data_IF_355341305680
#
_entry.id   IF_355341305680
#
_cell.length_a   1.000
_cell.length_b   1.000
_cell.length_c   1.000
_cell.angle_alpha   90.00
_cell.angle_beta   90.00
_cell.angle_gamma   90.00
#
_symmetry.space_group_name_H-M   'P 1'
#
loop_
_entity.id
_entity.type
_entity.pdbx_description
1 polymer ?
#
# COMPACT_ATOMS: atom_id res chain seq x y z
N UNK A 1 -57.75 -8.93 -0.16
CA UNK A 1 -57.61 -7.81 0.98
C UNK A 1 -56.49 -8.14 1.17
N UNK A 2 -55.22 -7.16 1.64
CA UNK A 2 -53.75 -6.97 1.90
C UNK A 2 -53.58 -8.14 3.09
N UNK A 3 -52.53 -8.54 3.12
CA UNK A 3 -51.58 -8.37 4.10
C UNK A 3 -50.34 -8.85 3.95
N UNK A 4 -49.10 -8.46 3.69
CA UNK A 4 -47.66 -8.40 3.93
C UNK A 4 -47.37 -8.41 4.79
N UNK A 5 -46.08 -9.78 6.04
CA UNK A 5 -45.73 -9.97 6.53
C UNK A 5 -44.41 -9.67 6.33
N UNK A 6 -44.01 -8.33 6.68
CA UNK A 6 -42.06 -8.59 6.78
C UNK A 6 -41.75 -8.76 8.31
N UNK A 7 -41.17 -9.67 8.08
CA UNK A 7 -39.91 -9.92 9.30
C UNK A 7 -38.76 -8.76 9.37
N UNK A 8 -38.90 -7.98 10.40
CA UNK A 8 -37.87 -7.43 9.93
C UNK A 8 -36.58 -7.56 11.50
N UNK A 9 -35.31 -8.45 11.01
CA UNK A 9 -34.84 -8.78 11.97
C UNK A 9 -33.86 -7.25 12.66
N UNK A 10 -34.32 -7.11 13.57
CA UNK A 10 -33.37 -5.68 14.65
C UNK A 10 -32.38 -6.50 14.95
N UNK A 11 -30.95 -6.29 14.40
CA UNK A 11 -29.99 -6.40 15.26
C UNK A 11 -29.23 -5.26 15.88
N UNK A 12 -29.92 -5.48 17.21
CA UNK A 12 -28.95 -4.70 18.71
C UNK A 12 -27.54 -4.80 18.52
N UNK A 13 -26.80 -3.92 17.95
CA UNK A 13 -25.31 -3.75 18.81
C UNK A 13 -25.13 -2.54 20.11
N UNK A 14 -25.09 -3.31 20.72
CA UNK A 14 -24.32 -2.73 22.44
C UNK A 14 -23.25 -2.33 22.42
N UNK A 15 -22.59 -1.18 22.84
CA UNK A 15 -21.46 -0.32 22.64
C UNK A 15 -21.69 0.43 24.02
N UNK A 16 -20.67 0.26 25.24
CA UNK A 16 -20.56 0.69 26.07
C UNK A 16 -19.56 1.84 26.43
N UNK A 17 -19.48 3.31 26.54
CA UNK A 17 -18.18 3.94 26.67
C UNK A 17 -18.49 4.55 27.88
N UNK A 18 -17.02 4.66 28.47
CA UNK A 18 -16.44 4.69 29.46
C UNK A 18 -16.13 6.17 29.53
N UNK A 19 -16.46 6.99 30.88
CA UNK A 19 -16.62 8.03 30.79
C UNK A 19 -15.15 8.63 31.62
N UNK A 20 -14.72 9.80 30.95
CA UNK A 20 -13.57 10.54 31.58
C UNK A 20 -13.44 11.36 32.73
N UNK A 21 -12.47 11.97 32.80
CA UNK A 21 -11.41 13.29 33.78
C UNK A 21 -11.01 12.45 34.75
N UNK A 22 -10.11 13.49 35.88
CA UNK A 22 -9.88 14.95 35.40
C UNK A 22 -7.91 15.32 35.86
N UNK A 23 -7.51 16.31 35.25
CA UNK A 23 -6.65 17.12 35.03
C UNK A 23 -5.78 18.08 36.69
N UNK A 24 -4.54 17.82 36.82
CA UNK A 24 -4.23 19.55 37.66
C UNK A 24 -3.63 20.81 36.91
N UNK A 25 -4.00 21.60 37.55
CA UNK A 25 -3.24 22.71 37.13
C UNK A 25 -1.83 22.64 37.96
N UNK A 26 -1.00 23.53 37.23
CA UNK A 26 -0.37 24.99 37.88
C UNK A 26 0.67 25.71 37.16
N UNK A 27 0.95 27.07 36.35
CA UNK A 27 1.75 28.37 36.56
C UNK A 27 3.40 28.28 36.81
N UNK A 28 3.82 28.64 35.60
CA UNK A 28 5.41 29.97 35.72
C UNK A 28 5.85 30.29 34.84
N UNK A 29 6.00 31.23 34.52
CA UNK A 29 6.74 32.04 33.33
C UNK A 29 7.79 32.80 33.88
N UNK A 30 8.55 33.51 33.35
CA UNK A 30 9.74 33.21 32.18
C UNK A 30 10.78 33.77 32.31
N UNK A 31 12.13 33.25 31.61
CA UNK A 31 13.36 33.74 31.85
C UNK A 31 14.41 33.66 30.42
N UNK A 32 14.82 34.44 30.07
CA UNK A 32 15.31 34.58 28.90
C UNK A 32 16.70 34.58 28.47
N UNK A 33 17.44 33.55 27.82
CA UNK A 33 19.07 33.64 26.96
C UNK A 33 19.09 32.96 25.95
N UNK A 34 19.17 33.38 25.12
CA UNK A 34 20.24 33.18 24.04
C UNK A 34 19.73 31.67 23.18
N UNK A 35 19.49 31.78 21.98
CA UNK A 35 18.97 31.21 20.97
C UNK A 35 20.36 29.97 19.93
N UNK A 36 20.76 29.13 20.91
CA UNK A 36 20.86 27.77 20.22
C UNK A 36 19.54 27.10 20.05
N UNK A 37 18.82 26.27 18.76
CA UNK A 37 17.80 25.40 18.92
C UNK A 37 17.86 24.26 19.60
N UNK A 38 17.62 24.46 21.57
CA UNK A 38 17.30 23.31 22.04
C UNK A 38 16.32 22.62 21.49
N UNK A 39 16.26 21.49 20.82
CA UNK A 39 15.46 20.17 20.26
C UNK A 39 15.07 20.04 21.84
N UNK A 40 13.49 20.35 21.97
CA UNK A 40 12.84 19.80 22.70
C UNK A 40 12.64 18.25 22.85
N UNK A 41 13.54 17.72 23.44
CA UNK A 41 13.05 16.29 23.26
C UNK A 41 11.79 15.84 23.81
N UNK A 42 10.38 16.21 24.63
CA UNK A 42 9.55 16.18 25.10
C UNK A 42 8.14 16.47 24.47
N UNK A 43 8.56 16.92 23.16
CA UNK A 43 7.46 15.99 22.60
C UNK A 43 6.67 14.87 22.71
N UNK A 44 5.65 14.43 22.56
CA UNK A 44 5.33 13.55 22.50
C UNK A 44 5.45 12.63 20.72
N UNK A 45 5.91 11.56 21.02
CA UNK A 45 6.44 11.10 19.48
C UNK A 45 5.06 10.52 19.36
N UNK A 46 4.30 10.83 18.70
CA UNK A 46 2.83 10.72 17.49
C UNK A 46 2.84 9.30 16.99
N UNK A 47 3.94 8.79 16.99
CA UNK A 47 3.76 7.59 16.69
C UNK A 47 3.90 6.44 17.87
N UNK A 48 4.36 7.09 19.18
CA UNK A 48 4.15 6.13 20.41
C UNK A 48 3.07 6.45 20.75
N UNK A 49 2.49 7.58 21.03
CA UNK A 49 1.15 8.24 21.52
C UNK A 49 -0.38 7.32 21.05
N UNK A 50 -0.14 7.48 19.69
CA UNK A 50 -1.44 7.38 18.98
C UNK A 50 -1.63 5.79 18.17
N UNK A 51 -0.13 5.43 18.44
CA UNK A 51 -0.14 3.84 17.76
C UNK A 51 0.95 3.13 18.56
N UNK A 52 1.61 3.04 19.73
CA UNK A 52 2.17 2.37 20.48
C UNK A 52 3.51 1.96 19.81
N UNK A 53 4.28 2.62 18.33
CA UNK A 53 5.25 2.43 17.69
C UNK A 53 6.40 3.30 18.51
N UNK A 54 7.43 2.30 18.62
CA UNK A 54 8.54 3.12 19.48
C UNK A 54 9.85 2.84 18.44
N UNK A 55 9.76 4.18 17.51
CA UNK A 55 11.21 4.08 16.14
C UNK A 55 12.66 3.43 16.35
N UNK A 56 12.53 3.64 17.91
CA UNK A 56 14.44 2.98 18.46
C UNK A 56 14.01 1.57 18.53
N UNK A 57 12.71 0.74 18.86
CA UNK A 57 12.78 -0.32 18.33
C UNK A 57 12.31 -0.62 16.83
N UNK A 58 12.33 -0.36 15.99
CA UNK A 58 11.95 -0.72 14.64
C UNK A 58 12.34 -1.82 14.40
N UNK A 59 12.03 -2.72 13.32
CA UNK A 59 11.84 -3.96 12.61
C UNK A 59 11.17 -4.08 11.59
N UNK A 60 11.66 -5.19 10.78
CA UNK A 60 11.33 -5.39 9.60
C UNK A 60 9.95 -6.10 9.81
N UNK A 61 8.86 -5.32 9.05
CA UNK A 61 7.86 -6.15 9.56
C UNK A 61 7.19 -7.05 8.78
N UNK A 62 7.41 -7.37 7.29
CA UNK A 62 7.17 -7.96 6.02
C UNK A 62 8.77 -9.16 5.75
N UNK A 63 8.44 -10.27 6.17
CA UNK A 63 9.56 -11.17 5.80
C UNK A 63 9.12 -12.16 4.42
N UNK A 64 10.48 -11.96 3.78
CA UNK A 64 11.11 -13.06 2.68
C UNK A 64 11.12 -14.38 2.88
N UNK A 65 10.98 -15.21 2.19
CA UNK A 65 11.90 -16.61 2.74
C UNK A 65 13.16 -16.55 1.96
N UNK A 66 13.66 -15.74 1.22
CA UNK A 66 14.98 -15.51 0.62
C UNK A 66 15.03 -13.75 -0.08
N UNK A 67 16.18 -13.80 -0.34
CA UNK A 67 16.69 -12.58 -1.26
C UNK A 67 17.03 -12.50 -2.51
N UNK A 68 16.59 -13.49 -3.01
CA UNK A 68 16.90 -14.07 -4.42
C UNK A 68 16.19 -13.66 -5.39
N UNK A 69 16.23 -13.52 -6.77
CA UNK A 69 15.03 -13.18 -7.49
C UNK A 69 13.77 -13.82 -7.50
N UNK A 70 13.66 -15.15 -6.75
CA UNK A 70 12.78 -15.66 -7.06
C UNK A 70 11.97 -15.69 -5.28
N UNK A 71 12.56 -15.88 -4.49
CA UNK A 71 12.55 -15.86 -2.71
C UNK A 71 11.71 -14.78 -2.52
N UNK A 72 12.22 -13.05 -2.71
CA UNK A 72 11.79 -12.21 -2.47
C UNK A 72 10.57 -11.53 -3.17
N UNK A 73 10.30 -12.36 -3.62
CA UNK A 73 8.81 -12.01 -3.91
C UNK A 73 7.04 -12.87 -3.72
N UNK A 74 7.62 -12.99 -2.37
CA UNK A 74 6.96 -14.10 -1.49
C UNK A 74 6.80 -13.92 -0.24
N UNK A 75 5.31 -14.11 0.38
CA UNK A 75 5.18 -13.50 2.05
C UNK A 75 5.24 -14.92 2.62
N UNK A 76 6.46 -15.12 3.50
CA UNK A 76 7.12 -16.47 4.53
C UNK A 76 5.90 -17.04 5.05
N UNK A 77 4.85 -16.50 5.50
CA UNK A 77 3.63 -17.12 6.14
C UNK A 77 2.82 -18.10 5.40
N UNK A 78 3.39 -17.84 3.93
CA UNK A 78 2.27 -18.81 3.26
C UNK A 78 2.81 -19.23 2.10
N UNK A 79 4.31 -18.96 1.90
CA UNK A 79 5.10 -19.94 0.81
C UNK A 79 5.05 -20.83 1.37
N UNK A 80 5.42 -21.82 0.14
CA UNK A 80 5.49 -23.15 0.31
C UNK A 80 6.34 -23.87 -0.70
N UNK A 81 5.99 -23.60 -2.04
CA UNK A 81 7.06 -23.79 -2.85
C UNK A 81 6.92 -22.57 -4.22
N UNK A 82 8.21 -22.24 -4.91
CA UNK A 82 7.44 -21.06 -6.07
C UNK A 82 6.91 -21.70 -6.79
N UNK A 83 6.01 -21.01 -7.64
CA UNK A 83 5.08 -21.09 -8.13
C UNK A 83 5.48 -21.10 -9.89
N UNK A 84 5.29 -22.28 -10.55
CA UNK A 84 5.69 -22.89 -12.02
C UNK A 84 5.63 -21.57 -12.93
N UNK A 85 7.06 -21.46 -13.53
CA UNK A 85 6.74 -20.41 -14.75
C UNK A 85 5.79 -20.02 -15.41
N UNK A 86 4.98 -20.86 -16.03
CA UNK A 86 4.02 -21.36 -16.71
C UNK A 86 2.65 -20.92 -16.16
N UNK A 87 2.79 -21.34 -14.41
CA UNK A 87 1.54 -20.58 -13.93
C UNK A 87 1.39 -19.67 -13.86
N UNK A 88 2.61 -18.82 -13.27
CA UNK A 88 3.07 -17.83 -12.89
C UNK A 88 2.08 -16.71 -13.39
N UNK A 89 2.32 -16.26 -14.44
CA UNK A 89 1.46 -15.12 -15.40
C UNK A 89 -0.10 -14.93 -14.96
N UNK A 90 -0.69 -16.23 -15.18
CA UNK A 90 -1.78 -16.31 -14.66
C UNK A 90 -2.50 -15.90 -13.28
N UNK A 91 -1.23 -16.59 -12.25
CA UNK A 91 -1.59 -16.18 -10.55
C UNK A 91 -1.94 -15.06 -10.41
N UNK A 92 -0.36 -13.92 -11.38
CA UNK A 92 -0.31 -12.65 -11.06
C UNK A 92 -1.88 -12.09 -11.39
N UNK A 93 -2.32 -12.50 -12.70
CA UNK A 93 -3.44 -12.09 -13.26
C UNK A 93 -4.65 -11.91 -12.15
N UNK A 94 -5.19 -13.31 -11.55
CA UNK A 94 -5.77 -13.41 -11.07
C UNK A 94 -5.83 -12.46 -9.44
N UNK A 95 -4.29 -12.27 -8.26
CA UNK A 95 -4.24 -11.14 -7.74
C UNK A 95 -4.33 -9.98 -8.22
N UNK A 96 -4.22 -9.56 -9.24
CA UNK A 96 -4.11 -7.94 -9.77
C UNK A 96 -6.01 -7.88 -10.21
N UNK A 97 -6.69 -9.05 -10.57
CA UNK A 97 -8.12 -9.00 -10.54
C UNK A 97 -9.08 -8.71 -9.36
N UNK A 98 -8.51 -9.18 -8.13
CA UNK A 98 -9.03 -9.29 -6.91
C UNK A 98 -8.64 -8.48 -6.14
N UNK A 99 -7.40 -7.66 -6.46
CA UNK A 99 -6.94 -6.49 -5.65
C UNK A 99 -8.04 -5.33 -6.26
N UNK A 100 -7.90 -5.28 -8.00
CA UNK A 100 -8.49 -3.68 -8.40
C UNK A 100 -10.35 -4.34 -8.26
N UNK A 101 -10.88 -5.23 -8.07
CA UNK A 101 -12.44 -5.31 -7.95
C UNK A 101 -12.56 -4.84 -6.39
N UNK A 102 -11.81 -5.54 -5.58
CA UNK A 102 -11.79 -5.18 -3.85
C UNK A 102 -11.77 -3.40 -3.66
N UNK A 103 -10.87 -2.89 -4.39
CA UNK A 103 -10.07 -1.68 -3.97
C UNK A 103 -11.70 -0.93 -4.94
N UNK A 104 -12.10 -1.41 -5.88
CA UNK A 104 -13.00 -0.48 -6.77
C UNK A 104 -14.26 -0.46 -5.28
N UNK A 105 -14.82 -1.74 -5.63
CA UNK A 105 -15.81 -1.78 -4.43
C UNK A 105 -15.80 -1.26 -3.33
N UNK A 106 -14.70 -0.90 -2.47
CA UNK A 106 -14.75 -0.02 -1.42
C UNK A 106 -14.27 0.78 -1.46
N UNK A 107 -14.34 1.83 -2.96
CA UNK A 107 -13.81 3.53 -2.94
C UNK A 107 -12.49 3.30 -2.54
N UNK A 108 -11.83 2.55 -2.29
CA UNK A 108 -10.32 2.78 -2.27
C UNK A 108 -9.48 3.33 -3.74
N UNK A 109 -8.77 4.75 -3.75
CA UNK A 109 -8.27 4.77 -4.75
C UNK A 109 -6.86 4.26 -4.89
N UNK A 110 -5.94 3.62 -5.98
CA UNK A 110 -5.01 3.11 -6.34
C UNK A 110 -4.76 2.91 -7.56
N UNK A 111 -3.09 3.16 -8.09
CA UNK A 111 -2.75 3.36 -9.23
C UNK A 111 -1.62 2.32 -9.68
N UNK A 112 -1.22 1.65 -10.95
CA UNK A 112 -0.14 0.68 -11.17
C UNK A 112 1.07 1.84 -11.27
N UNK A 113 2.21 1.28 -10.22
CA UNK A 113 3.34 2.16 -10.43
C UNK A 113 4.84 1.48 -11.06
N UNK A 114 6.23 1.46 -10.81
CA UNK A 114 6.89 1.28 -11.08
C UNK A 114 7.10 0.09 -12.25
N UNK A 115 7.37 -1.31 -12.26
CA UNK A 115 7.66 -2.25 -13.40
C UNK A 115 6.04 -2.55 -13.62
N UNK A 116 5.51 -2.43 -13.04
CA UNK A 116 3.94 -2.75 -13.45
C UNK A 116 3.59 -1.78 -14.47
N UNK A 117 3.64 -0.14 -14.20
CA UNK A 117 3.22 0.35 -14.97
C UNK A 117 4.03 0.49 -16.28
N UNK A 118 5.26 0.10 -16.07
CA UNK A 118 6.50 -0.43 -17.49
C UNK A 118 5.91 -1.44 -18.06
N UNK A 119 5.51 -2.43 -17.50
CA UNK A 119 4.32 -3.81 -18.29
C UNK A 119 3.39 -3.30 -19.06
N UNK A 120 2.40 -2.53 -17.91
CA UNK A 120 1.41 -1.80 -18.91
C UNK A 120 1.65 -1.04 -20.22
N UNK A 121 2.61 0.18 -20.15
CA UNK A 121 3.08 0.88 -21.33
C UNK A 121 3.09 -0.35 -22.37
N UNK A 122 3.70 -1.00 -22.61
CA UNK A 122 4.39 -2.06 -23.61
C UNK A 122 3.12 -2.30 -24.27
N UNK A 123 1.72 -3.22 -23.58
CA UNK A 123 0.78 -3.94 -24.15
C UNK A 123 -0.27 -4.03 -23.14
N UNK A 124 -0.39 -3.38 -21.85
CA UNK A 124 -1.11 -3.56 -20.50
C UNK A 124 -1.11 -4.98 -20.05
N UNK A 125 -0.03 -5.38 -20.05
CA UNK A 125 0.35 -6.82 -19.65
C UNK A 125 1.48 -6.80 -17.92
N UNK A 126 1.63 -7.71 -17.34
CA UNK A 126 2.62 -8.23 -16.81
C UNK A 126 3.51 -8.30 -18.08
N UNK A 127 4.80 -7.88 -17.31
CA UNK A 127 6.02 -8.51 -17.85
C UNK A 127 6.41 -9.69 -17.76
N UNK A 128 6.24 -10.54 -18.71
CA UNK A 128 7.02 -12.05 -18.40
C UNK A 128 7.49 -12.67 -17.72
N UNK A 129 8.79 -11.77 -17.44
CA UNK A 129 9.80 -12.30 -16.09
C UNK A 129 9.62 -11.92 -15.15
N UNK A 130 8.61 -10.69 -14.99
CA UNK A 130 8.32 -10.45 -13.72
C UNK A 130 8.13 -11.35 -13.00
N UNK A 131 8.30 -10.83 -11.41
CA UNK A 131 7.72 -11.43 -10.32
C UNK A 131 6.71 -10.64 -9.08
N UNK A 132 7.25 -9.05 -9.35
CA UNK A 132 6.33 -8.43 -8.63
C UNK A 132 4.90 -7.60 -8.94
N UNK A 133 4.21 -7.39 -8.03
CA UNK A 133 3.43 -6.16 -8.70
C UNK A 133 3.57 -4.91 -7.85
N UNK A 134 3.58 -3.65 -8.13
CA UNK A 134 3.94 -2.61 -7.43
C UNK A 134 2.83 -1.74 -7.75
N UNK A 135 1.98 -1.02 -7.01
CA UNK A 135 0.87 -0.15 -6.81
C UNK A 135 1.07 0.97 -5.71
N UNK A 136 0.63 1.96 -6.06
CA UNK A 136 0.52 3.08 -5.20
C UNK A 136 -0.64 3.37 -4.61
N UNK A 137 -0.88 4.53 -3.25
CA UNK A 137 -2.32 5.05 -2.94
C UNK A 137 -1.83 5.93 -2.06
N UNK A 138 -2.31 7.18 -1.91
CA UNK A 138 -2.25 8.66 -1.00
C UNK A 138 -2.14 8.09 0.10
N UNK A 139 -1.17 8.90 0.97
CA UNK A 139 -1.47 8.71 2.34
C UNK A 139 -3.15 8.68 2.89
N UNK A 140 -3.92 9.54 2.42
CA UNK A 140 -5.35 9.27 3.15
C UNK A 140 -6.47 7.88 2.67
N UNK A 141 -5.84 7.23 1.53
CA UNK A 141 -6.07 5.99 1.23
C UNK A 141 -5.19 5.04 1.89
N UNK A 142 -4.35 5.17 2.41
CA UNK A 142 -3.41 4.32 3.27
C UNK A 142 -3.85 4.25 4.86
N UNK A 143 -3.80 5.51 5.59
CA UNK A 143 -4.64 5.30 6.85
C UNK A 143 -5.62 4.76 6.55
N UNK A 144 -6.56 4.92 5.32
CA UNK A 144 -8.04 4.18 5.77
C UNK A 144 -7.51 2.53 5.88
N UNK A 145 -6.90 2.57 4.49
CA UNK A 145 -6.44 0.80 4.61
C UNK A 145 -6.29 0.67 6.32
N UNK A 146 -5.30 1.16 6.93
CA UNK A 146 -4.93 0.74 7.66
C UNK A 146 -6.06 0.63 9.44
N UNK A 147 -6.77 2.07 9.07
CA UNK A 147 -8.05 2.20 10.35
C UNK A 147 -8.86 1.58 9.48
N UNK A 148 -9.52 0.86 9.16
CA UNK A 148 -10.57 0.33 8.02
C UNK A 148 -10.42 -1.23 7.68
N UNK A 149 -9.80 -1.45 7.07
CA UNK A 149 -9.32 -2.43 6.20
C UNK A 149 -7.90 -3.33 6.64
N UNK A 150 -7.47 -3.41 7.28
CA UNK A 150 -6.06 -4.14 8.07
C UNK A 150 -6.33 -6.05 8.52
N UNK A 151 -5.68 -6.36 7.83
CA UNK A 151 -5.94 -7.72 8.38
C UNK A 151 -7.35 -8.67 7.79
N UNK A 152 -8.12 -7.52 6.70
CA UNK A 152 -9.01 -8.40 6.31
C UNK A 152 -8.81 -9.54 5.62
N UNK A 153 -9.57 -10.45 5.05
CA UNK A 153 -9.28 -11.69 4.30
C UNK A 153 -10.08 -11.56 2.93
N UNK A 154 -10.16 -11.86 2.09
CA UNK A 154 -11.44 -11.29 1.00
C UNK A 154 -10.75 -12.62 0.37
N UNK A 155 -12.30 -12.96 -0.16
CA UNK A 155 -12.53 -14.76 -0.75
C UNK A 155 -13.25 -13.84 -2.04
N UNK A 156 -12.20 -14.96 -3.35
CA UNK A 156 -12.24 -14.61 -4.37
C UNK A 156 -12.55 -15.71 -5.31
N UNK A 157 -13.79 -15.85 -5.54
CA UNK A 157 -14.38 -16.60 -7.00
C UNK A 157 -13.38 -16.56 -8.50
N UNK A 158 -13.13 -17.15 -9.00
CA UNK A 158 -12.45 -16.52 -10.46
C UNK A 158 -13.66 -17.36 -11.11
N UNK A 159 -14.09 -16.86 -12.45
CA UNK A 159 -15.09 -17.56 -12.99
C UNK A 159 -15.04 -18.87 -13.36
N UNK A 160 -13.58 -19.39 -13.07
CA UNK A 160 -13.45 -20.57 -13.80
C UNK A 160 -12.77 -21.23 -12.74
N UNK A 161 -12.91 -21.57 -11.51
CA UNK A 161 -12.47 -22.81 -10.90
C UNK A 161 -13.24 -23.56 -9.48
N UNK A 162 -13.34 -24.32 -8.90
CA UNK A 162 -13.64 -25.07 -7.72
C UNK A 162 -13.03 -25.01 -6.62
N UNK A 163 -11.95 -23.92 -7.13
CA UNK A 163 -10.72 -23.47 -5.55
C UNK A 163 -11.16 -21.54 -5.68
N UNK A 164 -11.57 -21.41 -4.18
CA UNK A 164 -11.60 -20.21 -3.79
C UNK A 164 -10.64 -19.85 -3.22
N UNK A 165 -10.14 -18.82 -3.72
CA UNK A 165 -8.84 -18.20 -3.88
C UNK A 165 -8.94 -17.16 -2.50
N UNK A 166 -8.03 -16.70 -1.32
CA UNK A 166 -8.30 -16.22 -0.66
C UNK A 166 -7.00 -15.32 -0.48
N UNK A 167 -7.21 -13.96 -0.23
CA UNK A 167 -6.14 -13.18 0.12
C UNK A 167 -6.30 -12.08 1.19
N UNK A 168 -4.88 -11.65 1.76
CA UNK A 168 -5.06 -11.08 2.89
C UNK A 168 -4.38 -9.38 2.55
N UNK A 169 -5.32 -8.30 3.00
CA UNK A 169 -4.90 -7.24 3.01
C UNK A 169 -3.69 -6.80 4.64
N UNK A 170 -2.57 -6.94 4.49
CA UNK A 170 -1.85 -6.52 5.33
C UNK A 170 -1.29 -5.30 5.34
N UNK A 171 -1.72 -4.55 6.46
CA UNK A 171 -0.61 -3.17 6.58
C UNK A 171 0.48 -3.24 7.68
N UNK A 172 1.46 -2.89 7.10
CA UNK A 172 2.50 -2.35 7.96
C UNK A 172 2.34 -1.66 8.74
N UNK A 173 2.57 -1.64 10.73
CA UNK A 173 2.50 -0.97 11.45
C UNK A 173 3.07 0.17 11.39
N UNK A 174 4.03 -0.17 10.85
CA UNK A 174 5.43 1.08 10.42
C UNK A 174 4.39 2.21 9.55
N UNK A 175 3.71 1.64 8.47
CA UNK A 175 2.70 2.76 7.18
C UNK A 175 2.65 3.80 7.49
N UNK A 176 2.62 4.62 9.18
CA UNK A 176 2.05 5.87 9.34
C UNK A 176 3.68 6.32 9.59
N UNK A 177 4.77 5.49 9.82
CA UNK A 177 6.18 6.41 10.18
C UNK A 177 6.28 6.43 8.59
N UNK A 178 5.60 7.76 8.08
CA UNK A 178 6.46 8.38 6.97
C UNK A 178 7.84 8.31 5.93
N UNK A 179 8.77 8.96 7.26
CA UNK A 179 10.22 8.76 6.97
C UNK A 179 10.98 7.53 6.79
N UNK A 180 12.05 7.51 6.12
CA UNK A 180 12.64 6.42 5.18
C UNK A 180 13.65 5.68 6.79
N UNK A 181 13.75 6.26 7.67
CA UNK A 181 14.75 5.75 8.74
C UNK A 181 15.69 4.88 8.47
N UNK A 182 15.54 3.78 9.03
CA UNK A 182 16.18 2.43 8.73
C UNK A 182 16.43 1.65 7.75
N UNK A 183 15.10 2.00 6.70
CA UNK A 183 15.14 1.55 5.36
C UNK A 183 14.25 -0.05 5.91
N UNK A 184 13.75 -0.12 6.86
CA UNK A 184 13.66 -1.33 6.75
C UNK A 184 12.25 -1.98 6.47
N UNK A 185 11.29 -0.68 6.46
CA UNK A 185 9.63 -0.78 6.20
C UNK A 185 9.21 0.21 4.93
N UNK A 186 10.11 -0.33 4.05
CA UNK A 186 9.63 0.58 2.60
C UNK A 186 8.36 0.42 2.17
N UNK A 187 7.90 -1.12 2.24
CA UNK A 187 6.54 -1.28 1.62
C UNK A 187 5.54 -0.94 2.77
N UNK A 188 4.25 -0.21 2.34
CA UNK A 188 3.37 -0.13 3.95
C UNK A 188 2.36 -0.97 3.64
N UNK A 189 2.05 -1.35 3.02
CA UNK A 189 0.52 -2.63 2.72
C UNK A 189 1.25 -3.73 1.56
N UNK A 190 0.89 -4.79 1.94
CA UNK A 190 0.52 -6.06 1.00
C UNK A 190 -0.79 -6.64 0.61
N UNK A 191 -1.12 -7.01 -0.71
CA UNK A 191 -2.22 -7.90 -0.83
C UNK A 191 -2.25 -9.27 -1.26
N UNK A 192 -1.89 -10.42 -0.21
CA UNK A 192 -1.10 -11.37 -0.31
C UNK A 192 -2.24 -12.44 -0.95
N UNK A 193 -1.54 -13.46 -1.81
CA UNK A 193 -2.72 -14.69 -2.01
C UNK A 193 -2.06 -15.87 -1.20
N UNK A 194 -2.68 -16.12 0.25
CA UNK A 194 -2.82 -16.80 1.20
C UNK A 194 -2.13 -18.25 0.44
N UNK A 195 -2.51 -18.89 -0.76
CA UNK A 195 -2.57 -20.08 -0.85
C UNK A 195 -1.52 -20.01 -1.70
N UNK A 196 -0.18 -19.50 -2.29
CA UNK A 196 1.24 -19.34 -2.62
C UNK A 196 1.99 -18.58 -2.32
N UNK A 197 1.66 -17.55 -1.39
CA UNK A 197 2.78 -16.05 -1.06
C UNK A 197 2.92 -15.06 -1.73
N UNK A 198 2.45 -15.63 -3.32
CA UNK A 198 2.83 -13.79 -4.16
C UNK A 198 1.96 -12.50 -3.56
N UNK A 199 2.55 -11.74 -3.83
CA UNK A 199 1.51 -10.43 -3.28
C UNK A 199 1.47 -9.31 -4.13
N UNK A 200 0.90 -8.35 -4.39
CA UNK A 200 1.17 -7.30 -4.89
C UNK A 200 1.33 -6.02 -3.84
N UNK A 201 2.73 -5.82 -3.67
CA UNK A 201 3.25 -4.15 -2.50
C UNK A 201 2.53 -3.35 -3.16
N UNK A 202 1.99 -2.40 -2.03
CA UNK A 202 1.58 -0.98 -1.58
C UNK A 202 2.04 -0.08 -1.16
N UNK A 203 2.50 1.36 -1.79
CA UNK A 203 2.84 2.09 -1.32
C UNK A 203 2.31 3.27 -1.28
N UNK A 204 2.50 3.49 -0.13
CA UNK A 204 2.03 5.12 0.03
C UNK A 204 2.82 6.50 -0.15
N UNK A 205 1.85 7.64 -0.87
CA UNK A 205 2.55 8.11 -1.48
C UNK A 205 1.91 10.17 -0.66
N UNK A 206 3.04 10.66 0.58
CA UNK A 206 2.91 11.92 1.31
C UNK A 206 3.59 12.89 0.86
N UNK A 207 3.12 14.01 1.38
CA UNK A 207 4.46 14.91 1.85
C UNK A 207 5.72 15.08 2.72
N UNK A 208 6.52 14.69 1.88
CA UNK A 208 7.96 13.72 2.85
C UNK A 208 8.17 15.10 4.06
N UNK A 209 8.66 16.43 2.71
CA UNK A 209 9.71 17.24 2.61
C UNK A 209 8.92 18.63 2.95
N UNK A 210 8.93 19.06 4.01
CA UNK A 210 7.81 20.48 4.19
C UNK A 210 8.65 21.43 3.59
N UNK A 211 10.35 21.67 3.05
CA UNK A 211 11.09 22.66 2.94
C UNK A 211 9.96 22.05 0.73
N UNK A 212 9.82 21.16 0.47
CA UNK A 212 9.50 21.10 -0.76
C UNK A 212 7.57 20.79 -0.84
N UNK A 213 6.66 21.53 -0.63
CA UNK A 213 5.35 21.53 -0.47
C UNK A 213 4.97 20.47 -1.66
N UNK A 214 5.64 21.08 -3.27
CA UNK A 214 5.07 20.42 -4.28
C UNK A 214 5.12 19.08 -4.41
N UNK A 215 5.75 18.54 -3.62
CA UNK A 215 6.59 17.37 -4.36
C UNK A 215 6.10 15.94 -2.96
N UNK A 216 5.44 14.66 -3.89
CA UNK A 216 5.05 13.71 -2.64
C UNK A 216 5.86 12.92 -2.81
N UNK A 217 6.31 11.97 -2.14
CA UNK A 217 6.95 11.28 -2.41
C UNK A 217 6.75 9.53 -1.32
N UNK A 218 7.42 8.80 -1.77
CA UNK A 218 6.89 7.11 -1.14
C UNK A 218 8.68 6.88 0.07
N UNK A 219 8.83 6.05 0.72
CA UNK A 219 9.99 6.19 1.79
C UNK A 219 11.25 5.20 1.00
N UNK A 220 10.95 5.18 -0.63
CA UNK A 220 11.95 4.59 -1.17
C UNK A 220 12.77 5.41 -2.22
N UNK A 221 12.14 6.94 -1.83
CA UNK A 221 13.01 7.80 -1.97
C UNK A 221 12.40 8.26 -3.94
N UNK A 222 11.54 7.86 -4.12
CA UNK A 222 10.34 8.18 -5.37
C UNK A 222 9.44 9.35 -5.16
N UNK A 223 10.11 10.14 -5.84
CA UNK A 223 9.49 11.68 -5.70
C UNK A 223 8.25 12.13 -7.02
N UNK A 224 7.48 12.49 -6.80
CA UNK A 224 6.35 12.99 -7.68
C UNK A 224 6.14 14.41 -7.52
N UNK A 225 5.60 14.91 -8.36
CA UNK A 225 4.89 16.38 -8.43
C UNK A 225 3.40 15.88 -8.30
N UNK A 226 2.57 16.78 -7.43
CA UNK A 226 0.93 16.11 -7.70
C UNK A 226 0.53 16.42 -8.92
N UNK A 227 1.15 17.19 -10.27
CA UNK A 227 0.80 17.08 -11.56
C UNK A 227 1.45 15.36 -12.13
N UNK A 228 2.54 14.99 -11.84
CA UNK A 228 2.46 13.63 -12.17
C UNK A 228 1.58 12.74 -12.05
N UNK A 229 0.82 12.52 -11.06
CA UNK A 229 0.06 11.45 -10.64
C UNK A 229 -0.87 12.06 -11.04
N UNK A 230 -1.77 13.33 -10.61
CA UNK A 230 -3.26 13.80 -10.65
C UNK A 230 -3.37 14.40 -11.70
N UNK A 231 -4.42 14.25 -12.32
CA UNK A 231 -5.83 13.07 -12.19
C UNK A 231 -5.16 12.09 -12.75
N UNK A 232 -5.54 11.00 -11.65
CA UNK A 232 -5.20 9.70 -12.13
C UNK A 232 -6.21 9.33 -13.77
N UNK A 233 -5.30 8.94 -14.74
CA UNK A 233 -5.86 8.14 -16.01
C UNK A 233 -7.02 6.68 -15.75
N UNK A 234 -8.02 6.17 -16.19
CA UNK A 234 -8.36 5.56 -15.95
C UNK A 234 -8.03 4.53 -17.40
N UNK A 235 -7.60 3.26 -17.42
CA UNK A 235 -7.13 2.09 -18.34
C UNK A 235 -7.65 1.04 -18.26
N UNK A 236 -7.19 0.10 -19.06
CA UNK A 236 -7.11 -1.45 -18.52
C UNK A 236 -5.81 -2.37 -18.34
N UNK A 237 -5.56 -2.82 -17.76
CA UNK A 237 -4.32 -3.87 -17.39
C UNK A 237 -4.97 -5.55 -16.83
N UNK A 238 -3.93 -5.78 -17.39
CA UNK A 238 -4.41 -7.52 -17.43
C UNK A 238 -6.03 -8.00 -17.90
N UNK A 239 -6.39 -7.06 -18.75
CA UNK A 239 -8.17 -7.15 -18.49
C UNK A 239 -9.03 -6.59 -18.18
N UNK A 240 -8.88 -5.86 -16.91
CA UNK A 240 -9.23 -5.30 -15.88
C UNK A 240 -9.48 -3.38 -15.70
N UNK A 241 -10.12 -2.55 -15.06
CA UNK A 241 -9.92 -1.48 -15.53
C UNK A 241 -8.84 -0.77 -13.99
N UNK A 242 -8.06 -0.14 -14.56
CA UNK A 242 -6.94 -0.39 -14.17
C UNK A 242 -7.10 1.66 -13.78
N UNK A 243 -6.01 2.60 -12.96
CA UNK A 243 -5.31 3.35 -12.42
C UNK A 243 -3.79 3.93 -13.29
N UNK A 244 -3.63 5.18 -14.01
CA UNK A 244 -2.27 5.44 -14.47
C UNK A 244 -1.66 6.95 -13.92
N UNK A 245 -0.77 7.32 -13.46
CA UNK A 245 -0.45 8.83 -13.00
C UNK A 245 -0.88 9.09 -14.71
N UNK A 246 -1.34 10.47 -14.30
CA UNK A 246 -1.25 11.21 -15.35
C UNK A 246 -0.40 11.92 -16.18
N UNK A 247 1.21 12.00 -15.63
CA UNK A 247 1.93 11.92 -17.19
C UNK A 247 2.66 10.61 -16.89
N UNK A 248 2.42 9.83 -16.81
CA UNK A 248 2.91 8.40 -16.94
C UNK A 248 4.50 8.15 -17.63
N UNK A 249 4.06 8.84 -19.06
CA UNK A 249 5.33 8.60 -19.79
C UNK A 249 6.63 9.72 -18.75
N UNK A 250 6.70 10.61 -18.53
CA UNK A 250 7.54 11.43 -17.72
C UNK A 250 8.03 10.92 -16.27
N UNK A 251 6.82 9.78 -15.51
CA UNK A 251 7.06 9.34 -14.89
C UNK A 251 7.97 7.90 -14.51
N UNK A 252 7.89 7.48 -16.10
CA UNK A 252 8.56 5.89 -16.56
C UNK A 252 9.74 6.57 -16.42
N UNK A 253 10.02 7.83 -17.53
CA UNK A 253 11.28 8.10 -18.30
C UNK A 253 12.03 8.46 -16.71
N UNK A 254 11.52 9.04 -16.04
CA UNK A 254 12.35 9.59 -14.45
C UNK A 254 12.75 8.36 -14.16
N UNK A 255 12.18 7.63 -14.10
CA UNK A 255 12.84 5.90 -13.39
C UNK A 255 13.38 5.09 -14.33
N UNK A 256 13.09 4.79 -15.40
CA UNK A 256 13.85 4.04 -16.12
C UNK A 256 14.70 4.22 -17.53
N UNK A 257 14.64 5.77 -17.22
CA UNK A 257 15.29 6.75 -18.62
C UNK A 257 14.00 6.29 -19.77
N UNK A 258 14.44 7.26 -21.43
CA UNK A 258 13.82 6.91 -22.05
C UNK A 258 14.12 5.51 -22.89
N UNK A 259 14.82 5.06 -23.00
CA UNK A 259 15.54 3.77 -23.14
C UNK A 259 14.38 2.71 -23.09
N UNK A 260 13.85 2.62 -21.65
CA UNK A 260 12.89 1.34 -21.58
C UNK A 260 11.72 1.30 -21.81
N UNK A 261 11.58 2.38 -22.59
CA UNK A 261 10.23 2.83 -23.44
C UNK A 261 10.08 2.51 -24.94
N UNK A 262 11.67 2.26 -25.54
CA UNK A 262 11.87 2.15 -26.62
C UNK A 262 12.50 0.66 -27.12
N UNK A 263 13.52 0.39 -26.30
CA UNK A 263 14.43 -0.70 -26.49
C UNK A 263 13.51 -2.31 -25.97
N UNK A 264 13.29 -2.71 -27.16
CA UNK A 264 12.65 -4.27 -27.10
C UNK A 264 13.19 -5.79 -26.78
N UNK A 265 14.67 -5.15 -26.41
CA UNK A 265 15.23 -6.27 -25.68
C UNK A 265 15.92 -6.11 -24.31
N UNK A 266 16.01 -7.01 -23.78
CA UNK A 266 16.13 -6.98 -22.12
C UNK A 266 17.38 -7.39 -21.65
N UNK A 267 18.14 -7.55 -20.45
CA UNK A 267 19.65 -7.72 -20.00
C UNK A 267 20.69 -8.07 -21.33
N UNK A 268 21.18 -7.80 -22.03
CA UNK A 268 22.26 -7.31 -22.79
C UNK A 268 23.42 -6.77 -21.97
#
# INVERSE_FOLDING_TARGET
MKSQNLLAFVSTIASVAGIAAPSPDTSSTPETSNHGTIISHNAPDALWTDYGLNISAEYKYFQEPGNDEIHAHYDSRFFKEPVPKEQRSQTLTHIIHSYFEYFKDNELETWIAHGTLLGWWWNGKIMPWDWDIDTQVSEATLFRLADEFNNTVVKYNSSNSDVQHSYLLDVNPWARQRAHHKGLNIIDARWIDMQTGLYIDITGLSRLDEEKPNEWGCKNNHNYTISDIYPLRVTTFEGVEAKVPFRYESVLIDEYNDKALTETHYNQ
#
